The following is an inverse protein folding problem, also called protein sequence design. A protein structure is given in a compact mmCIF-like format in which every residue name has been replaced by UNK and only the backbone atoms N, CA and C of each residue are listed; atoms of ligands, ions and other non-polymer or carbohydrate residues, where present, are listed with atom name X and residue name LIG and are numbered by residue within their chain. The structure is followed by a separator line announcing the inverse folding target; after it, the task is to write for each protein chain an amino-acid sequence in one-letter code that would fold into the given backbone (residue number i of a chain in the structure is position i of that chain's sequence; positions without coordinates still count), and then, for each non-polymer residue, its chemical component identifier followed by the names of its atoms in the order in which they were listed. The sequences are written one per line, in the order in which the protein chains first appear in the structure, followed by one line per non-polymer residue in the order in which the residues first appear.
data_IF_110399950450
#
_entry.id   IF_110399950450
#
_cell.length_a   1.000
_cell.length_b   1.000
_cell.length_c   1.000
_cell.angle_alpha   90.00
_cell.angle_beta   90.00
_cell.angle_gamma   90.00
#
_symmetry.space_group_name_H-M   'P 1'
#
loop_
_entity.id
_entity.type
_entity.pdbx_description
1 polymer ?
#
# COMPACT_ATOMS: atom_id res chain seq x y z
N UNK A 1 -14.47 58.73 -11.68
CA UNK A 1 -13.39 58.04 -11.78
C UNK A 1 -13.40 56.61 -12.03
N UNK A 2 -13.81 56.05 -12.93
CA UNK A 2 -13.59 55.40 -13.78
C UNK A 2 -13.35 53.89 -13.95
N UNK A 3 -14.21 53.04 -14.63
CA UNK A 3 -13.78 51.69 -14.10
C UNK A 3 -13.22 50.74 -15.23
N UNK A 4 -13.15 49.20 -15.38
CA UNK A 4 -12.11 48.27 -15.90
C UNK A 4 -12.43 48.44 -17.09
N UNK A 5 -10.78 48.37 -18.03
CA UNK A 5 -10.85 48.03 -19.35
C UNK A 5 -11.08 46.43 -19.89
N UNK A 6 -11.65 46.00 -20.80
CA UNK A 6 -11.83 44.83 -21.35
C UNK A 6 -10.79 44.32 -22.83
N UNK A 7 -10.62 43.00 -23.05
CA UNK A 7 -10.36 42.34 -24.25
C UNK A 7 -9.19 42.85 -25.24
N UNK A 8 -8.84 41.44 -25.71
CA UNK A 8 -8.01 40.68 -26.84
C UNK A 8 -6.92 41.38 -27.40
N UNK A 9 -5.64 40.36 -27.27
CA UNK A 9 -4.62 40.37 -28.18
C UNK A 9 -4.41 38.72 -28.75
N UNK A 10 -4.42 38.40 -29.19
CA UNK A 10 -3.88 36.76 -29.79
C UNK A 10 -2.77 37.10 -31.14
N UNK A 11 -1.66 36.68 -31.03
CA UNK A 11 -1.09 37.08 -32.04
C UNK A 11 -0.85 35.98 -33.25
N UNK A 12 -1.13 36.09 -34.49
CA UNK A 12 -0.72 35.44 -35.60
C UNK A 12 0.20 35.86 -36.16
N UNK A 13 0.97 35.20 -37.02
CA UNK A 13 1.81 34.64 -37.92
C UNK A 13 2.71 35.68 -38.38
N UNK A 14 4.31 34.70 -38.85
CA UNK A 14 5.17 35.59 -39.97
C UNK A 14 6.33 34.03 -39.47
N UNK A 15 6.61 33.18 -40.12
CA UNK A 15 7.09 34.11 -41.63
C UNK A 15 7.92 32.61 -42.55
N UNK A 16 7.06 33.00 -43.21
CA UNK A 16 7.16 31.62 -45.01
C UNK A 16 8.14 32.97 -45.78
N UNK A 17 9.79 32.68 -46.04
CA UNK A 17 10.40 33.08 -46.86
C UNK A 17 10.03 32.72 -48.37
N UNK A 18 10.12 33.78 -48.95
CA UNK A 18 9.97 34.01 -50.14
C UNK A 18 11.26 32.87 -51.10
N UNK A 19 10.82 32.28 -51.92
CA UNK A 19 12.33 32.49 -53.27
C UNK A 19 12.23 33.56 -54.17
N UNK A 20 13.42 33.85 -54.85
CA UNK A 20 13.69 35.02 -55.53
C UNK A 20 12.87 34.92 -57.00
N UNK A 21 11.98 35.61 -57.55
CA UNK A 21 11.82 35.89 -58.92
C UNK A 21 12.68 36.44 -59.97
N UNK A 22 12.94 35.79 -60.67
CA UNK A 22 13.99 35.89 -62.09
C UNK A 22 13.51 36.70 -62.68
N UNK A 23 13.63 37.58 -63.23
CA UNK A 23 13.30 38.97 -64.52
C UNK A 23 13.98 38.36 -65.68
N UNK A 24 12.84 38.30 -66.54
CA UNK A 24 13.17 37.22 -67.81
C UNK A 24 13.45 38.66 -68.88
N UNK A 25 14.48 38.44 -69.63
CA UNK A 25 15.16 39.10 -70.55
C UNK A 25 14.38 39.15 -71.66
N UNK A 26 14.60 39.58 -72.96
CA UNK A 26 13.81 39.25 -73.77
C UNK A 26 15.10 38.59 -74.45
N UNK A 27 14.33 37.50 -75.68
CA UNK A 27 15.80 36.89 -76.24
C UNK A 27 16.52 37.53 -77.37
N UNK A 28 18.28 37.27 -77.08
CA UNK A 28 18.94 38.07 -77.79
C UNK A 28 18.63 37.77 -79.40
N UNK A 29 19.19 38.01 -80.84
CA UNK A 29 19.05 37.75 -82.01
C UNK A 29 19.75 36.54 -82.42
N UNK A 30 20.57 36.26 -81.52
CA UNK A 30 21.19 34.83 -81.55
C UNK A 30 20.44 33.73 -80.83
N UNK A 31 19.66 33.94 -79.79
CA UNK A 31 18.86 32.88 -79.63
C UNK A 31 17.66 32.95 -80.48
N UNK A 32 17.44 33.56 -81.07
CA UNK A 32 16.56 33.26 -82.09
C UNK A 32 16.89 32.33 -83.44
N UNK A 33 18.08 32.88 -83.73
CA UNK A 33 19.53 31.74 -84.66
C UNK A 33 19.53 30.74 -84.33
N UNK A 34 19.69 30.83 -83.03
CA UNK A 34 19.82 29.60 -82.41
C UNK A 34 18.88 28.65 -82.21
N UNK A 35 17.30 29.01 -82.03
CA UNK A 35 16.39 28.21 -81.77
C UNK A 35 15.66 28.16 -83.72
N UNK A 36 16.23 28.53 -84.43
CA UNK A 36 15.73 28.33 -85.94
C UNK A 36 17.03 26.81 -86.14
N UNK A 37 17.88 26.82 -85.86
CA UNK A 37 18.76 26.04 -86.20
C UNK A 37 18.12 24.58 -85.47
N UNK A 38 18.12 25.05 -84.71
CA UNK A 38 17.15 23.41 -83.68
C UNK A 38 15.88 23.13 -84.31
N UNK A 39 15.21 23.98 -84.61
CA UNK A 39 14.05 24.05 -85.22
C UNK A 39 14.50 22.52 -86.52
N UNK A 40 14.93 22.92 -87.35
CA UNK A 40 15.41 22.74 -88.76
C UNK A 40 16.43 21.15 -88.42
N UNK A 41 16.76 21.06 -87.04
CA UNK A 41 17.16 19.60 -86.43
C UNK A 41 18.86 19.61 -86.76
N UNK A 42 19.12 20.66 -86.68
CA UNK A 42 21.30 20.36 -85.77
C UNK A 42 21.11 20.69 -84.48
N UNK A 43 22.31 19.90 -84.01
CA UNK A 43 22.34 20.14 -82.21
C UNK A 43 22.40 20.73 -82.05
N UNK A 44 22.02 20.99 -80.46
CA UNK A 44 22.08 22.20 -79.82
C UNK A 44 23.73 22.76 -79.71
N UNK A 45 24.44 21.85 -79.82
CA UNK A 45 25.68 22.23 -79.72
C UNK A 45 27.04 22.77 -80.29
N UNK A 46 26.54 21.78 -81.54
CA UNK A 46 26.93 22.22 -82.93
C UNK A 46 26.41 23.95 -83.07
N UNK A 47 25.05 24.44 -82.65
CA UNK A 47 25.21 25.41 -83.22
C UNK A 47 25.20 26.66 -82.17
N UNK A 48 25.51 26.02 -80.93
CA UNK A 48 26.04 27.02 -80.25
C UNK A 48 27.81 27.45 -80.31
N UNK A 49 28.01 26.22 -80.98
CA UNK A 49 29.31 26.72 -80.96
C UNK A 49 30.13 27.54 -82.74
N UNK A 50 29.11 27.12 -83.44
CA UNK A 50 29.13 27.91 -84.88
C UNK A 50 28.53 29.33 -84.44
N UNK A 51 27.50 29.67 -83.23
CA UNK A 51 27.21 30.90 -83.14
C UNK A 51 28.46 31.54 -82.36
N UNK A 52 28.92 30.80 -81.31
CA UNK A 52 30.46 31.58 -80.60
C UNK A 52 31.71 31.76 -81.84
N UNK A 53 31.63 31.35 -82.79
CA UNK A 53 32.63 31.11 -83.44
C UNK A 53 32.65 32.79 -84.47
N UNK A 54 31.22 32.85 -84.50
CA UNK A 54 30.70 34.16 -85.34
C UNK A 54 30.55 35.39 -84.73
N UNK A 55 31.16 36.49 -85.56
CA UNK A 55 30.86 37.91 -85.04
C UNK A 55 29.55 38.21 -84.77
N UNK A 56 28.72 39.41 -83.61
CA UNK A 56 27.44 39.26 -83.61
C UNK A 56 26.44 39.67 -84.66
N UNK A 57 27.07 40.37 -85.75
CA UNK A 57 25.70 40.28 -86.75
C UNK A 57 25.91 39.28 -88.30
N UNK A 58 26.10 38.07 -88.31
CA UNK A 58 25.88 37.13 -89.02
C UNK A 58 24.61 36.48 -89.50
N UNK A 59 23.75 36.26 -90.61
CA UNK A 59 22.93 36.03 -91.67
C UNK A 59 23.09 34.19 -91.22
N UNK A 60 21.91 33.83 -91.42
CA UNK A 60 21.48 32.72 -90.96
C UNK A 60 22.34 31.58 -91.93
N UNK A 61 22.23 32.12 -93.16
CA UNK A 61 23.15 31.21 -94.47
C UNK A 61 24.40 30.91 -94.12
N UNK A 62 25.21 31.72 -93.51
CA UNK A 62 26.78 31.93 -93.02
C UNK A 62 26.76 30.70 -91.95
N UNK A 63 26.13 30.92 -91.19
CA UNK A 63 25.95 29.72 -89.94
C UNK A 63 25.66 28.91 -90.83
N UNK A 64 25.11 28.42 -91.50
CA UNK A 64 24.18 27.17 -91.68
C UNK A 64 26.01 26.68 -92.12
N UNK A 65 26.78 27.14 -93.46
CA UNK A 65 27.66 26.80 -94.59
C UNK A 65 29.02 26.61 -93.48
N UNK A 66 29.11 27.33 -92.41
CA UNK A 66 29.96 27.04 -91.32
C UNK A 66 29.39 25.99 -90.36
N UNK A 67 28.55 25.54 -90.22
CA UNK A 67 27.78 24.32 -89.22
C UNK A 67 28.44 22.70 -90.51
N UNK A 68 28.10 23.45 -91.35
CA UNK A 68 28.61 22.15 -92.76
C UNK A 68 30.26 22.04 -92.89
N UNK A 69 30.60 22.99 -92.85
CA UNK A 69 32.40 23.09 -93.13
C UNK A 69 32.76 22.04 -91.80
N UNK A 70 32.11 22.28 -90.97
CA UNK A 70 32.52 21.59 -89.82
C UNK A 70 32.04 20.44 -89.32
N UNK A 71 31.28 20.00 -90.16
CA UNK A 71 30.42 18.90 -90.46
C UNK A 71 31.15 17.56 -91.01
N UNK A 72 31.47 17.81 -91.91
CA UNK A 72 33.25 16.95 -93.09
C UNK A 72 34.19 17.04 -91.96
N UNK A 73 34.86 17.55 -91.07
CA UNK A 73 35.57 17.29 -90.06
C UNK A 73 34.53 16.36 -89.29
N UNK A 74 34.67 15.34 -89.66
CA UNK A 74 34.21 13.52 -88.80
C UNK A 74 35.21 13.87 -87.82
N UNK A 75 34.81 13.71 -86.78
CA UNK A 75 35.06 13.67 -85.21
C UNK A 75 34.95 11.41 -85.81
N UNK A 76 36.16 11.12 -85.04
CA UNK A 76 36.01 9.77 -85.07
C UNK A 76 34.73 9.10 -83.95
N UNK A 77 33.85 8.05 -85.10
CA UNK A 77 32.75 7.72 -84.18
C UNK A 77 32.97 6.90 -82.86
N UNK A 78 32.39 7.11 -81.60
CA UNK A 78 31.99 6.56 -80.53
C UNK A 78 31.12 6.03 -80.34
N UNK A 79 30.16 5.71 -80.86
CA UNK A 79 28.42 6.22 -80.99
C UNK A 79 27.89 4.66 -80.19
N UNK A 80 29.20 3.96 -79.48
CA UNK A 80 28.90 2.58 -78.72
C UNK A 80 29.19 2.57 -77.06
N UNK A 81 30.01 3.43 -76.99
CA UNK A 81 30.24 3.95 -75.43
C UNK A 81 29.20 4.85 -75.07
N UNK A 82 28.77 6.05 -75.99
CA UNK A 82 28.09 7.50 -75.25
C UNK A 82 26.71 6.73 -74.52
N UNK A 83 26.19 5.55 -75.49
CA UNK A 83 24.78 4.85 -75.22
C UNK A 83 24.80 4.08 -73.99
N UNK A 84 25.85 3.71 -73.63
CA UNK A 84 25.86 2.72 -72.51
C UNK A 84 26.44 3.62 -71.46
N UNK A 85 27.47 4.93 -71.37
CA UNK A 85 27.48 5.64 -70.62
C UNK A 85 26.04 6.14 -70.18
N UNK A 86 25.27 6.69 -70.50
CA UNK A 86 24.17 8.02 -70.66
C UNK A 86 23.22 5.76 -69.50
N UNK A 87 23.02 5.33 -70.21
CA UNK A 87 22.15 4.22 -69.28
C UNK A 87 22.86 4.35 -67.80
N UNK A 88 23.72 3.57 -67.94
CA UNK A 88 24.71 4.11 -66.65
C UNK A 88 24.99 5.26 -65.97
N UNK A 89 24.16 6.46 -66.20
CA UNK A 89 24.63 7.97 -65.77
C UNK A 89 22.48 7.92 -65.10
N UNK A 90 21.65 7.40 -66.00
CA UNK A 90 20.16 7.46 -65.91
C UNK A 90 20.15 5.85 -64.57
N UNK A 91 20.65 5.23 -64.55
CA UNK A 91 20.67 4.05 -63.62
C UNK A 91 21.75 4.84 -62.15
N UNK A 92 22.34 5.50 -61.79
CA UNK A 92 23.08 5.72 -61.17
C UNK A 92 22.22 6.93 -60.36
N UNK A 93 21.12 7.97 -61.44
CA UNK A 93 20.28 8.85 -61.20
C UNK A 93 19.16 8.00 -60.20
N UNK A 94 18.51 7.25 -60.81
CA UNK A 94 17.74 6.20 -60.06
C UNK A 94 18.35 5.69 -58.82
N UNK A 95 18.99 5.17 -58.73
CA UNK A 95 19.64 4.22 -57.56
C UNK A 95 19.82 5.62 -56.90
N UNK A 96 20.92 7.14 -56.81
CA UNK A 96 20.35 8.05 -55.88
C UNK A 96 18.87 8.47 -55.89
N UNK A 97 18.33 8.53 -56.32
CA UNK A 97 17.14 8.82 -55.67
C UNK A 97 16.35 8.37 -55.53
N UNK A 98 16.35 6.64 -55.57
CA UNK A 98 16.16 5.65 -54.63
C UNK A 98 16.36 5.69 -53.28
N UNK A 99 17.76 6.07 -53.41
CA UNK A 99 18.62 6.21 -51.78
C UNK A 99 17.84 7.32 -51.06
N UNK A 100 18.06 8.38 -51.60
CA UNK A 100 17.32 9.45 -50.89
C UNK A 100 16.00 9.21 -50.49
N UNK A 101 15.07 8.70 -51.54
CA UNK A 101 13.44 7.86 -50.64
C UNK A 101 13.89 7.01 -49.78
N UNK A 102 14.75 6.53 -49.37
CA UNK A 102 14.93 5.77 -48.73
C UNK A 102 15.52 6.18 -47.47
N UNK A 103 16.38 7.25 -46.95
CA UNK A 103 16.70 8.28 -46.21
C UNK A 103 15.96 8.92 -45.55
N UNK A 104 14.80 9.10 -46.53
CA UNK A 104 13.54 9.98 -46.11
C UNK A 104 12.80 9.30 -45.42
N UNK A 105 12.56 8.14 -45.85
CA UNK A 105 11.68 7.00 -44.92
C UNK A 105 12.27 6.70 -43.86
N UNK A 106 13.58 6.09 -43.60
CA UNK A 106 14.16 6.08 -42.66
C UNK A 106 14.34 7.14 -41.72
N UNK A 107 14.30 8.34 -41.90
CA UNK A 107 14.28 9.74 -41.08
C UNK A 107 13.15 9.52 -40.30
N UNK A 108 11.56 9.53 -41.22
CA UNK A 108 10.70 9.44 -40.93
C UNK A 108 10.02 8.34 -40.07
N UNK A 109 11.08 7.40 -40.20
CA UNK A 109 10.62 6.35 -38.60
C UNK A 109 11.26 6.82 -37.72
N UNK A 110 12.27 7.03 -38.23
CA UNK A 110 13.06 8.37 -36.23
C UNK A 110 13.02 8.96 -35.86
N UNK A 111 11.66 9.57 -36.62
CA UNK A 111 10.69 10.62 -36.00
C UNK A 111 9.65 9.83 -34.96
N UNK A 112 9.13 8.64 -35.65
CA UNK A 112 7.99 8.13 -35.09
C UNK A 112 8.33 7.56 -34.09
N UNK A 113 9.13 6.94 -34.10
CA UNK A 113 10.36 6.05 -33.44
C UNK A 113 10.65 7.18 -31.50
N UNK A 114 10.95 8.41 -32.06
CA UNK A 114 11.18 9.23 -31.04
C UNK A 114 10.07 10.03 -30.52
N UNK A 115 9.23 9.99 -31.06
CA UNK A 115 7.80 10.42 -30.50
C UNK A 115 7.39 8.91 -29.95
N UNK A 116 7.11 8.09 -30.05
CA UNK A 116 7.21 6.83 -29.52
C UNK A 116 7.31 6.74 -28.12
N UNK A 117 8.49 6.58 -28.17
CA UNK A 117 9.45 6.83 -27.06
C UNK A 117 9.33 7.64 -26.30
N UNK A 118 9.00 8.92 -26.56
CA UNK A 118 9.00 10.36 -25.79
C UNK A 118 6.92 9.93 -25.75
N UNK A 119 6.12 9.57 -25.93
CA UNK A 119 5.07 9.22 -25.26
C UNK A 119 4.78 8.16 -24.24
N UNK A 120 5.94 6.70 -24.24
CA UNK A 120 6.17 5.95 -23.39
C UNK A 120 6.89 6.59 -21.95
N UNK A 121 7.87 7.61 -22.14
CA UNK A 121 8.29 8.28 -21.07
C UNK A 121 7.52 9.18 -20.28
N UNK A 122 6.40 9.56 -21.17
CA UNK A 122 5.34 10.50 -20.23
C UNK A 122 4.32 9.27 -19.61
N UNK A 123 4.10 8.59 -20.29
CA UNK A 123 3.07 7.27 -18.99
C UNK A 123 3.77 6.70 -18.41
N UNK A 124 5.39 6.50 -18.56
CA UNK A 124 6.01 6.04 -17.40
C UNK A 124 6.24 7.13 -16.14
N UNK A 125 6.41 8.31 -16.31
CA UNK A 125 6.23 9.91 -15.40
C UNK A 125 5.27 9.41 -14.49
N UNK A 126 3.69 9.26 -15.49
CA UNK A 126 2.55 9.05 -15.11
C UNK A 126 2.03 8.38 -14.12
N UNK A 127 2.71 7.39 -14.31
CA UNK A 127 2.68 6.00 -13.64
C UNK A 127 3.30 5.76 -12.28
N UNK A 128 4.67 6.12 -12.47
CA UNK A 128 5.39 6.71 -11.11
C UNK A 128 4.89 7.83 -9.87
N UNK A 129 4.46 8.86 -10.77
CA UNK A 129 3.72 9.86 -9.77
C UNK A 129 1.76 8.86 -9.36
N UNK A 130 1.21 8.12 -9.88
CA UNK A 130 0.35 7.95 -9.45
C UNK A 130 0.26 6.57 -8.54
N UNK A 131 2.07 5.85 -8.53
CA UNK A 131 2.32 4.74 -7.86
C UNK A 131 2.72 5.64 -6.19
N UNK A 132 2.83 6.87 -6.27
CA UNK A 132 3.94 7.78 -5.45
C UNK A 132 2.72 8.24 -4.87
N UNK A 133 1.46 8.52 -5.55
CA UNK A 133 0.27 9.50 -5.03
C UNK A 133 -0.22 8.29 -3.94
N UNK A 134 -0.66 6.81 -4.79
CA UNK A 134 -1.39 5.95 -3.98
C UNK A 134 -0.12 5.27 -2.90
N UNK A 135 1.18 4.88 -2.41
CA UNK A 135 2.14 5.15 -1.74
C UNK A 135 1.85 5.64 -0.34
N UNK A 136 1.41 6.94 -0.90
CA UNK A 136 1.49 8.00 0.34
C UNK A 136 0.00 7.85 0.87
N UNK A 137 -0.66 7.77 0.14
CA UNK A 137 -2.45 6.74 0.52
C UNK A 137 -2.20 6.30 1.51
N UNK A 138 -1.91 5.20 1.10
CA UNK A 138 -1.86 3.79 1.82
C UNK A 138 -0.95 4.04 3.27
N UNK A 139 0.17 4.38 3.17
CA UNK A 139 0.83 5.05 4.35
C UNK A 139 0.18 5.68 4.96
N UNK A 140 -0.42 7.23 4.79
CA UNK A 140 -1.77 7.63 5.74
C UNK A 140 -3.02 6.70 6.14
N UNK A 141 -3.27 5.68 5.49
CA UNK A 141 -4.23 4.78 5.93
C UNK A 141 -4.01 3.73 7.30
N UNK A 142 -2.58 3.41 6.88
CA UNK A 142 -1.74 2.48 7.74
C UNK A 142 -1.68 3.38 9.53
N UNK A 143 -0.94 4.57 9.45
CA UNK A 143 -0.95 5.56 10.17
C UNK A 143 -2.34 5.73 11.18
N UNK A 144 -3.33 5.76 9.87
CA UNK A 144 -4.37 6.04 10.42
C UNK A 144 -4.78 4.63 11.84
N UNK A 145 -4.62 3.24 10.96
CA UNK A 145 -4.92 2.37 11.78
C UNK A 145 -4.42 2.14 12.80
N UNK A 146 -2.87 2.12 12.58
CA UNK A 146 -2.09 2.53 14.15
C UNK A 146 -2.68 3.28 15.25
N UNK A 147 -3.02 4.58 14.62
CA UNK A 147 -3.32 5.49 16.08
C UNK A 147 -4.43 5.11 16.88
N UNK A 148 -5.46 4.74 15.78
CA UNK A 148 -6.83 3.49 16.14
C UNK A 148 -5.90 2.47 16.93
N UNK A 149 -5.25 1.83 16.92
CA UNK A 149 -4.89 0.58 17.54
C UNK A 149 -4.22 0.89 18.92
N UNK A 150 -3.04 2.06 18.99
CA UNK A 150 -2.90 2.86 19.61
C UNK A 150 -3.92 3.44 20.95
N UNK A 151 -4.90 4.25 20.38
CA UNK A 151 -5.78 4.48 20.93
C UNK A 151 -6.67 3.43 22.03
N UNK A 152 -7.34 2.24 21.02
CA UNK A 152 -8.01 1.73 21.67
C UNK A 152 -7.27 0.58 22.82
N UNK A 153 -5.44 0.86 22.63
CA UNK A 153 -5.17 0.45 23.92
C UNK A 153 -4.95 0.93 25.18
N UNK A 154 -4.63 2.24 25.22
CA UNK A 154 -4.70 3.54 26.08
C UNK A 154 -6.28 3.35 26.89
N UNK A 155 -7.06 3.50 26.39
CA UNK A 155 -8.59 2.92 26.65
C UNK A 155 -8.75 1.98 27.47
N UNK A 156 -8.67 0.81 27.40
CA UNK A 156 -8.58 -0.79 27.70
C UNK A 156 -7.43 -0.58 28.89
N UNK A 157 -6.44 0.65 29.27
CA UNK A 157 -5.40 0.73 30.21
C UNK A 157 -6.38 1.38 31.12
N UNK A 158 -7.50 2.70 31.06
CA UNK A 158 -8.17 3.19 31.91
C UNK A 158 -7.27 4.77 31.06
N UNK A 159 -6.39 4.92 30.33
CA UNK A 159 -5.93 6.32 30.23
C UNK A 159 -6.48 6.64 29.25
N UNK A 160 -8.03 7.21 29.43
CA UNK A 160 -8.60 8.23 28.34
C UNK A 160 -8.64 9.47 27.97
N UNK A 161 -7.54 10.20 28.62
CA UNK A 161 -7.56 11.31 27.88
C UNK A 161 -6.09 11.09 26.68
N UNK A 162 -5.29 10.71 27.18
CA UNK A 162 -4.30 9.38 26.17
C UNK A 162 -4.83 9.41 24.73
N UNK A 163 -6.10 8.32 25.17
CA UNK A 163 -7.09 7.83 24.19
C UNK A 163 -7.68 8.75 23.45
N UNK A 164 -8.31 9.59 23.78
CA UNK A 164 -8.87 10.95 23.22
C UNK A 164 -7.62 11.64 21.84
N UNK A 165 -6.57 11.68 22.89
CA UNK A 165 -5.73 12.39 22.01
C UNK A 165 -4.94 11.37 20.42
N UNK A 166 -5.12 10.09 20.81
CA UNK A 166 -4.87 9.45 19.61
C UNK A 166 -5.62 9.25 18.44
N UNK A 167 -6.72 9.16 18.80
CA UNK A 167 -8.42 9.13 18.41
C UNK A 167 -8.64 10.22 17.59
N UNK A 168 -8.18 11.59 18.15
CA UNK A 168 -8.49 13.07 17.69
C UNK A 168 -7.16 12.75 16.16
N UNK A 169 -6.22 12.32 16.25
CA UNK A 169 -5.00 12.28 15.71
C UNK A 169 -5.87 11.08 14.48
N UNK A 170 -5.73 10.40 14.66
CA UNK A 170 -6.59 9.26 13.61
C UNK A 170 -7.80 10.27 12.52
N UNK A 171 -8.93 10.62 13.32
CA UNK A 171 -9.61 11.80 12.99
C UNK A 171 -8.93 12.38 11.69
N UNK A 172 -7.92 13.55 12.42
CA UNK A 172 -7.34 14.30 11.22
C UNK A 172 -6.95 13.99 10.15
N UNK A 173 -5.85 12.58 10.11
CA UNK A 173 -5.68 12.06 8.99
C UNK A 173 -6.22 11.72 8.26
N UNK A 174 -8.01 10.94 8.63
CA UNK A 174 -8.87 10.69 7.97
C UNK A 174 -9.78 11.74 6.74
N UNK A 175 -9.89 11.23 5.31
CA UNK A 175 -11.05 12.26 4.73
C UNK A 175 -12.30 12.05 5.53
N UNK A 176 -13.27 13.22 5.68
CA UNK A 176 -14.42 13.76 6.01
C UNK A 176 -15.55 12.45 5.91
N UNK A 177 -15.45 11.79 4.69
CA UNK A 177 -16.29 10.98 4.29
C UNK A 177 -16.25 9.19 4.66
N UNK A 178 -14.95 9.20 5.29
CA UNK A 178 -14.54 7.56 5.30
C UNK A 178 -15.24 6.93 6.59
N UNK A 179 -15.70 5.63 5.98
CA UNK A 179 -16.34 5.01 7.31
C UNK A 179 -15.81 4.76 8.20
N UNK A 180 -14.61 5.08 8.31
CA UNK A 180 -13.97 4.23 9.65
C UNK A 180 -14.23 5.53 10.57
N UNK A 181 -14.47 7.03 10.00
CA UNK A 181 -14.75 7.85 11.06
C UNK A 181 -15.63 7.49 11.88
N UNK A 182 -16.77 7.17 11.85
CA UNK A 182 -17.90 6.64 12.89
C UNK A 182 -17.21 5.57 13.61
N UNK A 183 -16.30 5.18 13.62
CA UNK A 183 -15.64 4.21 14.91
C UNK A 183 -14.99 5.09 15.49
N UNK A 184 -14.39 5.73 15.04
CA UNK A 184 -13.31 6.51 15.98
C UNK A 184 -14.08 7.97 16.48
N UNK A 185 -15.12 8.50 16.41
CA UNK A 185 -15.94 9.62 17.03
C UNK A 185 -16.75 8.45 18.06
N UNK A 186 -17.10 7.51 17.57
CA UNK A 186 -17.69 6.54 18.57
C UNK A 186 -16.62 5.82 19.71
N UNK A 187 -15.60 5.61 19.78
CA UNK A 187 -14.38 5.55 20.62
C UNK A 187 -14.01 6.67 20.74
N UNK A 188 -13.76 7.77 20.85
CA UNK A 188 -13.57 9.10 21.13
C UNK A 188 -14.49 9.93 22.50
N UNK A 189 -16.33 9.38 21.84
CA UNK A 189 -17.09 9.94 22.60
C UNK A 189 -17.18 8.92 23.81
N UNK A 190 -16.53 7.70 23.91
CA UNK A 190 -16.34 6.83 25.12
C UNK A 190 -15.44 7.43 25.98
N UNK A 191 -14.73 7.21 25.10
CA UNK A 191 -13.41 8.17 25.82
C UNK A 191 -13.85 9.62 26.96
N UNK A 192 -14.46 10.45 26.03
CA UNK A 192 -15.53 11.70 26.64
C UNK A 192 -16.15 11.85 27.65
N UNK A 193 -17.22 10.81 27.35
CA UNK A 193 -17.69 9.99 28.45
C UNK A 193 -17.36 9.91 30.12
N UNK A 194 -15.99 8.98 29.62
CA UNK A 194 -15.58 8.80 31.02
C UNK A 194 -14.53 9.64 31.31
N UNK A 195 -14.20 11.18 31.57
CA UNK A 195 -13.25 12.43 31.16
C UNK A 195 -14.35 13.01 31.75
N UNK A 196 -15.84 12.86 31.56
CA UNK A 196 -16.98 14.00 32.16
C UNK A 196 -17.16 14.94 30.90
N UNK A 197 -16.57 15.01 30.15
CA UNK A 197 -16.33 16.01 28.42
C UNK A 197 -17.46 15.75 28.04
N UNK A 198 -18.60 16.21 28.68
CA UNK A 198 -20.23 15.96 27.92
C UNK A 198 -20.10 16.78 27.01
N UNK A 199 -20.14 17.40 26.30
CA UNK A 199 -20.21 18.56 25.25
C UNK A 199 -19.63 17.67 23.83
N UNK A 200 -18.34 17.64 24.30
CA UNK A 200 -17.45 17.23 23.32
C UNK A 200 -17.53 15.62 22.55
N UNK A 201 -18.57 14.79 23.34
CA UNK A 201 -19.16 13.43 23.46
C UNK A 201 -20.26 13.83 22.84
N UNK A 202 -20.94 15.08 22.58
CA UNK A 202 -22.39 14.95 21.59
C UNK A 202 -22.38 15.32 20.58
N UNK A 203 -21.17 16.16 20.10
CA UNK A 203 -20.70 16.58 18.94
C UNK A 203 -20.19 15.44 18.32
N UNK A 204 -19.36 14.51 18.77
CA UNK A 204 -18.70 13.61 18.38
C UNK A 204 -19.77 11.98 18.12
N UNK A 205 -20.71 11.94 18.98
CA UNK A 205 -22.39 11.21 18.83
C UNK A 205 -23.08 11.61 18.05
N UNK A 206 -23.23 13.18 17.59
CA UNK A 206 -24.29 13.66 16.37
C UNK A 206 -23.16 13.06 15.74
N UNK A 207 -22.56 13.29 15.28
CA UNK A 207 -21.33 12.77 13.60
C UNK A 207 -21.29 11.97 13.30
N UNK A 208 -21.13 10.52 14.16
CA UNK A 208 -21.29 9.44 14.42
C UNK A 208 -22.53 8.90 13.75
N UNK A 209 -23.71 9.51 14.53
CA UNK A 209 -25.12 9.13 14.04
C UNK A 209 -25.35 9.45 12.20
N UNK A 210 -25.03 10.82 12.38
CA UNK A 210 -25.18 10.97 10.69
C UNK A 210 -24.40 10.31 9.62
N UNK A 211 -23.30 10.08 10.15
CA UNK A 211 -22.67 9.35 9.41
C UNK A 211 -22.87 7.41 9.69
N UNK A 212 -23.22 7.14 10.30
CA UNK A 212 -24.09 5.26 10.33
C UNK A 212 -25.04 5.50 9.97
N UNK A 213 -26.10 6.19 10.17
CA UNK A 213 -27.63 6.22 9.50
C UNK A 213 -27.15 6.50 7.88
N UNK A 214 -26.60 7.33 7.67
CA UNK A 214 -26.28 7.39 6.13
C UNK A 214 -25.54 6.06 5.19
N UNK A 215 -24.73 5.48 6.09
CA UNK A 215 -23.89 4.35 5.91
C UNK A 215 -24.58 2.71 5.56
N UNK A 216 -25.77 3.28 6.74
CA UNK A 216 -26.65 1.98 6.88
C UNK A 216 -27.69 1.80 5.30
N UNK A 217 -28.55 3.32 5.15
CA UNK A 217 -29.03 3.06 3.98
C UNK A 217 -28.33 2.98 2.46
N UNK A 218 -26.62 3.64 2.67
CA UNK A 218 -25.54 3.72 1.26
C UNK A 218 -25.00 1.93 1.21
N UNK A 219 -25.45 0.69 2.09
CA UNK A 219 -24.71 -0.37 2.63
C UNK A 219 -22.86 -0.35 2.60
N UNK A 220 -22.95 0.89 3.31
CA UNK A 220 -21.19 0.97 3.05
C UNK A 220 -20.91 -0.50 3.40
N UNK A 221 -19.50 -0.36 2.92
CA UNK A 221 -18.46 -1.55 3.64
C UNK A 221 -18.06 -1.39 4.77
N UNK A 222 -18.34 -2.19 5.27
CA UNK A 222 -17.68 -2.42 6.66
C UNK A 222 -16.20 -2.80 6.76
N UNK A 223 -15.40 -2.27 8.15
CA UNK A 223 -14.36 -2.79 7.93
C UNK A 223 -14.45 -3.52 8.63
N UNK A 224 -13.22 -4.60 8.55
CA UNK A 224 -13.03 -5.74 9.71
C UNK A 224 -13.14 -5.74 10.93
N UNK A 225 -14.14 -6.72 11.65
CA UNK A 225 -14.06 -6.04 13.07
C UNK A 225 -15.36 -5.91 13.67
N UNK A 226 -16.28 -4.91 12.45
CA UNK A 226 -17.30 -4.43 12.76
C UNK A 226 -18.52 -5.11 12.88
N UNK A 227 -19.50 -4.95 13.79
CA UNK A 227 -20.70 -6.13 13.24
C UNK A 227 -21.87 -5.55 12.46
N UNK A 228 -22.08 -4.16 12.90
CA UNK A 228 -23.28 -3.73 11.75
C UNK A 228 -23.11 -2.05 12.19
N UNK A 229 -23.24 -1.06 10.79
CA UNK A 229 -23.28 0.54 11.18
C UNK A 229 -24.96 0.39 11.85
N UNK A 230 -25.80 -0.47 12.09
CA UNK A 230 -26.71 0.10 12.68
C UNK A 230 -25.95 -0.26 14.59
N UNK A 231 -25.23 -1.27 14.46
CA UNK A 231 -24.94 -1.54 15.90
C UNK A 231 -23.95 0.05 16.33
N UNK A 232 -23.45 0.47 15.12
CA UNK A 232 -22.53 1.52 15.43
C UNK A 232 -23.24 2.40 15.93
N UNK A 233 -24.31 3.05 15.63
CA UNK A 233 -25.78 3.81 15.45
C UNK A 233 -26.10 3.80 16.63
N UNK A 234 -26.18 2.41 17.20
CA UNK A 234 -27.12 2.16 18.66
C UNK A 234 -25.97 2.74 19.86
N UNK A 235 -24.59 2.45 19.57
CA UNK A 235 -23.70 2.51 20.69
C UNK A 235 -23.58 3.90 20.45
N UNK A 236 -23.85 5.10 19.93
CA UNK A 236 -23.61 6.51 19.41
C UNK A 236 -25.03 6.89 20.21
N UNK A 237 -25.70 6.45 20.04
CA UNK A 237 -27.16 6.90 20.83
C UNK A 237 -26.81 6.71 22.21
N UNK A 238 -26.61 5.55 22.25
CA UNK A 238 -26.66 5.56 24.22
C UNK A 238 -25.59 6.49 24.60
N UNK A 239 -24.45 6.53 24.05
CA UNK A 239 -23.65 7.58 24.64
C UNK A 239 -24.12 8.47 25.11
N UNK A 240 -24.90 9.19 23.48
CA UNK A 240 -25.38 10.92 23.67
C UNK A 240 -26.21 10.76 24.50
N UNK A 241 -27.45 9.65 24.86
CA UNK A 241 -28.27 9.77 25.97
C UNK A 241 -27.54 9.93 27.09
N UNK A 242 -26.31 9.14 27.54
CA UNK A 242 -25.89 9.52 28.84
C UNK A 242 -25.17 10.94 29.09
N UNK A 243 -24.35 11.22 27.97
CA UNK A 243 -23.70 12.22 27.99
C UNK A 243 -25.00 13.36 28.25
N UNK A 244 -26.19 13.73 27.81
CA UNK A 244 -27.04 14.45 28.23
C UNK A 244 -27.58 14.17 29.72
N UNK A 245 -27.98 13.13 30.32
CA UNK A 245 -27.75 12.63 31.49
C UNK A 245 -26.79 13.33 32.12
N UNK A 246 -25.60 13.23 32.13
CA UNK A 246 -24.53 14.38 33.10
C UNK A 246 -24.36 15.54 32.77
N UNK A 247 -25.21 16.04 31.65
CA UNK A 247 -25.53 17.33 31.92
C UNK A 247 -26.95 18.24 32.18
N UNK A 248 -27.85 17.00 32.98
CA UNK A 248 -28.92 17.29 33.60
C UNK A 248 -29.77 17.29 32.31
N UNK A 249 -29.81 17.16 31.24
CA UNK A 249 -30.75 17.94 30.06
C UNK A 249 -31.82 16.58 30.15
N UNK A 250 -32.41 16.03 31.23
CA UNK A 250 -33.15 14.70 31.09
C UNK A 250 -33.95 14.26 30.04
N UNK A 251 -34.95 15.57 29.72
CA UNK A 251 -35.51 15.56 28.34
C UNK A 251 -35.09 15.18 27.22
N UNK A 252 -34.45 15.71 26.80
CA UNK A 252 -33.70 15.23 26.08
C UNK A 252 -32.92 14.02 25.56
N UNK A 253 -32.27 13.71 26.66
CA UNK A 253 -32.03 12.21 27.20
C UNK A 253 -33.59 11.36 26.97
N UNK A 254 -34.28 11.59 27.55
CA UNK A 254 -35.64 10.40 27.51
C UNK A 254 -35.50 9.88 25.62
N UNK A 255 -35.79 11.34 24.70
CA UNK A 255 -35.85 11.52 23.30
C UNK A 255 -34.94 10.28 23.15
N UNK A 256 -33.67 10.50 23.57
CA UNK A 256 -32.21 9.86 22.70
C UNK A 256 -33.00 8.27 22.87
N UNK A 257 -33.32 8.18 23.98
CA UNK A 257 -33.58 6.90 24.67
C UNK A 257 -34.69 6.26 23.75
N UNK A 258 -35.83 6.83 23.67
CA UNK A 258 -36.74 6.03 22.91
C UNK A 258 -36.64 5.97 21.08
N UNK A 259 -35.49 6.61 20.49
CA UNK A 259 -34.99 6.91 19.66
C UNK A 259 -34.01 5.38 19.54
N UNK A 260 -33.36 5.27 20.52
CA UNK A 260 -32.50 3.75 20.44
C UNK A 260 -33.70 3.08 20.80
N UNK A 261 -34.67 2.99 21.32
CA UNK A 261 -35.44 1.35 21.12
C UNK A 261 -35.94 1.28 19.72
N UNK A 262 -36.35 2.52 19.41
CA UNK A 262 -36.95 2.16 18.10
C UNK A 262 -36.12 1.62 16.83
N UNK A 263 -35.02 1.75 16.89
CA UNK A 263 -33.97 1.24 16.24
C UNK A 263 -33.46 0.00 16.87
N UNK A 264 -33.34 -0.55 17.77
CA UNK A 264 -32.86 -1.63 18.58
C UNK A 264 -34.05 -2.40 18.37
N UNK A 265 -35.67 -2.19 18.17
CA UNK A 265 -36.62 -2.88 17.83
C UNK A 265 -37.30 -3.62 19.03
N UNK A 266 -36.33 -3.75 20.58
CA UNK A 266 -36.89 -4.56 21.74
C UNK A 266 -35.89 -3.26 22.70
N UNK A 267 -36.50 -2.93 23.68
CA UNK A 267 -36.60 -1.81 24.61
C UNK A 267 -35.53 -2.42 25.96
N UNK A 268 -34.09 -2.46 24.99
CA UNK A 268 -33.11 -3.00 25.89
C UNK A 268 -33.19 -2.54 27.68
N UNK A 269 -32.50 -3.84 28.58
CA UNK A 269 -32.96 -3.22 29.96
C UNK A 269 -31.87 -1.86 30.00
N UNK A 270 -30.89 -1.51 29.57
CA UNK A 270 -30.42 -0.75 29.98
C UNK A 270 -30.74 0.97 29.57
N UNK A 271 -31.43 0.74 28.54
CA UNK A 271 -32.24 1.75 28.12
C UNK A 271 -33.57 1.99 28.81
N UNK A 272 -34.49 0.97 29.47
CA UNK A 272 -35.31 1.44 30.08
C UNK A 272 -35.03 2.25 31.86
N UNK A 273 -33.49 1.12 32.45
CA UNK A 273 -32.86 1.99 33.18
C UNK A 273 -32.77 3.27 33.11
N UNK A 274 -31.61 3.74 32.05
CA UNK A 274 -31.71 4.79 31.65
C UNK A 274 -32.95 6.13 31.52
N UNK A 275 -33.81 5.78 30.99
CA UNK A 275 -35.45 6.59 30.72
C UNK A 275 -35.81 6.56 32.71
N UNK A 276 -35.59 5.52 33.10
CA UNK A 276 -36.49 5.53 34.21
C UNK A 276 -35.58 6.42 35.53
N UNK A 277 -34.39 6.73 35.30
CA UNK A 277 -33.46 7.42 36.32
C UNK A 277 -33.24 9.05 35.54
N UNK A 278 -33.49 9.17 34.07
CA UNK A 278 -34.00 10.66 33.73
C UNK A 278 -35.26 10.83 34.48
N UNK A 279 -36.17 10.00 34.45
CA UNK A 279 -37.47 10.46 34.77
C UNK A 279 -37.69 11.09 36.33
N UNK A 280 -37.17 10.09 37.37
CA UNK A 280 -36.77 10.25 38.44
C UNK A 280 -36.09 12.05 38.69
N UNK A 281 -35.12 12.06 38.36
CA UNK A 281 -34.20 13.51 37.89
C UNK A 281 -34.87 14.45 37.33
N UNK A 282 -35.89 14.21 36.65
CA UNK A 282 -36.57 15.15 35.89
C UNK A 282 -37.31 16.13 37.06
N UNK A 283 -37.35 17.31 37.45
CA UNK A 283 -38.20 18.16 38.45
C UNK A 283 -39.36 18.72 37.88
N UNK A 284 -39.59 18.42 36.63
CA UNK A 284 -41.00 18.65 36.07
C UNK A 284 -41.69 17.59 36.22
N UNK A 285 -41.30 16.99 36.98
CA UNK A 285 -42.15 15.39 36.90
C UNK A 285 -43.42 15.93 38.43
N UNK A 286 -42.99 16.49 39.07
CA UNK A 286 -44.35 16.61 40.60
C UNK A 286 -43.32 16.37 41.97
N UNK A 287 -41.95 16.17 41.94
CA UNK A 287 -41.87 15.27 43.37
C UNK A 287 -40.70 17.01 43.89
N UNK A 288 -41.28 17.96 43.79
CA UNK A 288 -41.04 18.63 45.41
C UNK A 288 -40.50 17.89 46.29
N UNK A 289 -39.52 18.57 47.10
CA UNK A 289 -39.55 17.77 48.43
C UNK A 289 -40.47 17.79 49.23
N UNK A 290 -41.45 16.77 49.82
CA UNK A 290 -42.21 16.56 50.73
C UNK A 290 -41.07 16.34 52.25
N UNK A 291 -40.91 17.66 52.98
CA UNK A 291 -40.31 17.85 54.35
C UNK A 291 -41.87 17.94 54.91
N UNK A 292 -42.10 17.09 55.62
CA UNK A 292 -42.54 16.60 57.20
C UNK A 292 -41.57 17.24 57.94
N UNK A 293 -41.51 17.88 59.35
CA UNK A 293 -40.58 18.04 60.28
C UNK A 293 -40.78 16.42 60.94
N UNK A 294 -39.74 15.83 60.92
CA UNK A 294 -39.42 14.30 61.49
C UNK A 294 -39.20 15.14 62.77
N UNK A 295 -39.63 14.95 64.45
CA UNK A 295 -39.15 14.73 65.63
C UNK A 295 -38.19 14.05 65.80
N UNK A 296 -37.28 14.69 66.53
CA UNK A 296 -36.00 13.56 66.61
C UNK A 296 -36.58 12.50 67.74
N UNK A 297 -37.11 11.39 67.08
CA UNK A 297 -37.09 10.09 67.49
C UNK A 297 -36.46 9.12 66.67
N UNK A 298 -35.95 8.03 66.90
CA UNK A 298 -35.36 7.10 66.03
C UNK A 298 -36.24 6.29 65.72
N UNK A 299 -36.56 6.02 64.46
CA UNK A 299 -37.78 5.46 64.28
C UNK A 299 -37.41 3.74 63.38
N UNK A 300 -36.42 3.29 64.49
CA UNK A 300 -36.82 1.84 64.55
C UNK A 300 -35.97 1.41 65.92
N UNK A 301 -37.10 0.93 66.41
CA UNK A 301 -36.82 0.39 68.23
C UNK A 301 -36.39 -1.11 68.25
N UNK A 302 -35.83 -1.45 67.11
CA UNK A 302 -35.36 -2.83 66.65
C UNK A 302 -34.43 -2.93 65.42
N UNK A 303 -33.61 -2.07 65.20
CA UNK A 303 -32.63 -2.09 64.15
C UNK A 303 -31.48 -1.35 64.56
N UNK A 304 -30.45 -2.35 64.86
CA UNK A 304 -29.34 -1.88 65.04
C UNK A 304 -28.57 -0.99 64.82
N UNK A 305 -28.32 0.49 64.38
CA UNK A 305 -27.43 1.27 63.66
C UNK A 305 -26.18 1.56 63.57
N UNK A 306 -25.47 0.40 64.05
CA UNK A 306 -24.25 0.11 63.84
C UNK A 306 -24.00 -0.54 61.96
N UNK A 307 -25.05 -0.46 61.01
CA UNK A 307 -25.10 -0.63 59.46
C UNK A 307 -24.57 0.91 58.99
N UNK A 308 -24.72 2.08 59.52
CA UNK A 308 -24.57 3.23 58.17
C UNK A 308 -23.66 3.98 59.06
N UNK A 309 -22.62 3.26 60.24
CA UNK A 309 -20.89 3.64 60.37
C UNK A 309 -20.71 3.19 59.13
N UNK A 310 -19.65 4.16 58.15
CA UNK A 310 -18.71 3.00 56.96
C UNK A 310 -17.94 2.65 57.91
N UNK A 311 -18.13 1.46 58.61
CA UNK A 311 -17.28 0.30 58.39
C UNK A 311 -16.56 0.59 56.74
N UNK A 312 -15.78 1.00 56.74
CA UNK A 312 -14.67 0.24 55.92
C UNK A 312 -14.83 -0.85 55.65
N UNK A 313 -15.05 -1.67 54.46
CA UNK A 313 -15.52 -3.06 54.19
C UNK A 313 -14.41 -3.98 54.47
N UNK A 314 -14.29 -4.42 55.63
CA UNK A 314 -13.05 -4.37 56.42
C UNK A 314 -12.78 -5.39 55.43
N UNK A 315 -11.15 -5.13 54.85
CA UNK A 315 -10.62 -6.02 53.87
C UNK A 315 -10.71 -7.53 53.94
N UNK A 316 -10.46 -8.05 54.96
CA UNK A 316 -10.78 -9.37 55.38
C UNK A 316 -12.50 -10.11 55.00
N UNK A 317 -13.12 -9.15 54.72
CA UNK A 317 -14.75 -9.62 54.49
C UNK A 317 -14.79 -10.49 53.00
N UNK A 318 -14.44 -9.59 52.30
CA UNK A 318 -14.53 -10.02 50.87
C UNK A 318 -13.27 -10.54 50.41
N UNK A 319 -11.87 -10.38 51.12
CA UNK A 319 -11.12 -11.31 51.39
C UNK A 319 -11.71 -12.67 51.57
N UNK A 320 -12.50 -12.79 52.36
CA UNK A 320 -13.40 -14.10 53.15
C UNK A 320 -14.33 -14.63 52.71
N UNK A 321 -14.68 -14.22 51.60
CA UNK A 321 -16.04 -15.01 50.58
C UNK A 321 -15.78 -16.02 50.26
N UNK A 322 -16.21 -17.21 50.84
CA UNK A 322 -16.15 -18.34 50.26
C UNK A 322 -15.81 -18.96 49.04
N UNK A 323 -16.30 -18.12 48.21
CA UNK A 323 -16.37 -17.91 46.34
C UNK A 323 -15.20 -16.76 46.01
N UNK A 324 -14.92 -15.90 46.31
CA UNK A 324 -13.62 -15.20 45.76
C UNK A 324 -12.29 -16.04 46.52
N UNK A 325 -11.95 -16.55 47.49
CA UNK A 325 -11.11 -17.37 48.26
C UNK A 325 -10.97 -18.41 47.36
N UNK A 326 -11.90 -18.95 46.78
CA UNK A 326 -11.80 -20.55 45.69
C UNK A 326 -11.76 -20.01 44.49
N UNK A 327 -12.04 -18.62 43.70
CA UNK A 327 -11.92 -17.95 42.58
C UNK A 327 -10.18 -17.88 42.50
N UNK A 328 -9.86 -17.15 43.88
CA UNK A 328 -8.52 -16.61 43.28
C UNK A 328 -7.52 -17.86 44.16
N UNK A 329 -8.19 -18.57 44.84
CA UNK A 329 -7.15 -20.21 45.03
C UNK A 329 -6.97 -20.96 43.56
N UNK A 330 -8.14 -21.15 43.03
CA UNK A 330 -7.86 -21.99 41.20
C UNK A 330 -7.29 -20.94 40.72
N UNK A 331 -7.26 -19.78 40.34
CA UNK A 331 -6.34 -19.09 39.67
C UNK A 331 -4.50 -19.10 40.37
N UNK A 332 -4.79 -18.89 41.55
CA UNK A 332 -3.41 -18.93 41.66
C UNK A 332 -2.55 -20.03 41.73
N UNK A 333 -2.93 -21.47 41.90
CA UNK A 333 -3.02 -22.63 41.40
C UNK A 333 -2.82 -23.17 40.20
N UNK A 334 -3.72 -22.56 39.29
CA UNK A 334 -3.30 -22.34 37.84
C UNK A 334 -1.98 -21.89 37.49
N UNK A 335 -2.38 -20.03 37.91
CA UNK A 335 -0.83 -19.63 37.83
C UNK A 335 0.73 -20.50 38.40
N UNK A 336 0.53 -21.23 39.67
CA UNK A 336 1.46 -21.90 40.10
C UNK A 336 1.76 -22.94 39.25
N UNK A 337 0.76 -24.10 38.66
CA UNK A 337 0.72 -24.70 37.99
C UNK A 337 1.36 -24.61 36.52
N UNK A 338 1.00 -23.19 35.90
CA UNK A 338 1.67 -22.76 34.85
C UNK A 338 3.15 -21.87 34.67
N UNK A 339 3.64 -21.73 36.28
CA UNK A 339 4.78 -21.06 36.57
C UNK A 339 5.97 -22.03 36.86
N UNK A 340 5.13 -23.53 37.80
CA UNK A 340 6.42 -24.26 37.35
C UNK A 340 6.32 -25.01 36.00
N UNK A 341 5.42 -25.28 35.48
CA UNK A 341 5.83 -25.96 33.40
C UNK A 341 6.49 -24.69 32.85
N UNK A 342 5.97 -23.65 33.20
CA UNK A 342 7.31 -22.53 32.27
C UNK A 342 8.55 -22.55 32.80
N UNK A 343 9.20 -22.70 34.22
CA UNK A 343 10.28 -22.93 34.79
C UNK A 343 10.89 -24.14 34.28
N UNK A 344 10.02 -25.06 34.37
CA UNK A 344 10.71 -26.62 33.79
C UNK A 344 10.83 -26.78 32.39
N UNK A 345 10.53 -25.63 31.53
CA UNK A 345 10.81 -25.11 29.87
C UNK A 345 11.79 -24.58 30.03
N UNK A 346 12.23 -23.46 30.67
CA UNK A 346 13.23 -22.95 30.85
C UNK A 346 14.56 -23.24 31.60
N UNK A 347 14.49 -24.58 31.72
CA UNK A 347 15.82 -25.42 32.38
C UNK A 347 15.84 -26.23 31.52
N UNK A 348 15.08 -27.03 31.04
CA UNK A 348 14.97 -27.68 29.81
C UNK A 348 15.66 -26.81 28.74
N UNK A 349 15.28 -26.16 28.40
CA UNK A 349 15.78 -25.13 26.72
C UNK A 349 17.41 -24.42 27.46
N UNK A 350 17.94 -24.19 28.73
CA UNK A 350 19.08 -23.69 28.87
C UNK A 350 20.14 -25.07 29.16
N UNK A 351 19.33 -26.39 29.23
CA UNK A 351 19.90 -27.28 28.93
C UNK A 351 20.25 -27.93 27.54
N UNK A 352 19.16 -27.54 26.52
CA UNK A 352 19.28 -27.80 25.00
C UNK A 352 20.66 -26.75 24.59
N UNK A 353 20.08 -25.94 25.08
CA UNK A 353 21.16 -24.61 24.84
C UNK A 353 22.79 -24.58 25.41
N UNK A 354 22.88 -25.22 26.50
CA UNK A 354 24.63 -25.43 26.96
C UNK A 354 24.72 -26.94 25.99
N UNK A 355 23.93 -27.78 25.66
CA UNK A 355 24.61 -29.15 24.88
C UNK A 355 24.83 -28.87 23.53
N UNK A 356 24.06 -28.01 22.40
CA UNK A 356 23.87 -27.39 21.23
C UNK A 356 25.33 -26.49 21.28
N UNK A 357 25.70 -25.55 22.46
CA UNK A 357 26.63 -24.39 21.88
C UNK A 357 28.13 -24.83 21.38
N UNK A 358 27.78 -24.14 20.62
CA UNK A 358 29.50 -24.58 19.60
C UNK A 358 29.10 -26.02 19.06
N UNK A 359 28.73 -26.86 18.55
CA UNK A 359 28.00 -27.90 18.10
C UNK A 359 27.17 -27.99 16.65
N UNK A 360 26.36 -27.19 17.01
CA UNK A 360 24.97 -26.63 16.30
C UNK A 360 24.63 -26.98 14.69
N UNK A 361 26.28 -27.03 14.16
CA UNK A 361 25.80 -27.73 12.42
C UNK A 361 27.03 -28.87 12.43
N UNK A 362 27.45 -29.46 13.62
CA UNK A 362 28.48 -30.48 13.21
C UNK A 362 27.86 -31.73 14.07
N UNK A 363 26.74 -32.61 13.56
CA UNK A 363 25.79 -34.13 13.40
C UNK A 363 27.06 -34.70 13.90
N UNK A 364 28.68 -35.08 14.01
CA UNK A 364 29.30 -35.80 14.41
C UNK A 364 29.20 -35.95 16.45
N UNK A 365 29.44 -34.27 16.15
CA UNK A 365 29.66 -33.48 17.95
C UNK A 365 28.29 -34.26 18.89
N UNK A 366 27.46 -33.49 17.85
CA UNK A 366 26.16 -33.55 18.87
C UNK A 366 25.78 -35.41 19.11
N UNK A 367 26.16 -36.09 17.59
CA UNK A 367 25.62 -37.53 18.34
C UNK A 367 26.40 -38.04 19.49
N UNK A 368 27.87 -37.66 19.23
CA UNK A 368 28.74 -38.11 20.26
C UNK A 368 28.42 -37.51 22.08
N UNK A 369 27.94 -36.38 21.85
CA UNK A 369 27.34 -35.68 23.21
C UNK A 369 26.16 -35.85 23.21
N UNK A 370 25.24 -36.90 22.70
CA UNK A 370 24.22 -37.26 22.66
C UNK A 370 23.87 -37.67 24.63
N UNK A 371 24.64 -38.67 25.06
CA UNK A 371 24.38 -38.86 26.21
C UNK A 371 24.12 -38.63 27.21
N UNK A 372 24.65 -37.12 27.02
CA UNK A 372 24.97 -36.20 28.70
C UNK A 372 23.62 -35.43 28.26
N UNK A 373 22.64 -35.28 27.22
CA UNK A 373 21.35 -34.88 27.73
C UNK A 373 19.68 -35.78 27.56
N UNK A 374 20.24 -37.52 27.19
CA UNK A 374 19.28 -37.87 27.49
C UNK A 374 18.77 -38.35 28.84
N UNK A 375 17.81 -38.84 28.86
CA UNK A 375 17.73 -39.58 30.34
C UNK A 375 17.76 -40.79 30.43
N UNK A 376 17.90 -41.35 31.91
CA UNK A 376 18.77 -42.72 31.81
C UNK A 376 17.40 -43.75 31.53
N UNK A 377 15.88 -43.63 31.05
CA UNK A 377 15.26 -44.65 30.37
C UNK A 377 15.40 -45.20 29.29
N UNK A 378 16.15 -44.14 28.46
CA UNK A 378 16.46 -44.59 27.19
C UNK A 378 18.00 -45.40 27.65
N UNK A 379 17.91 -46.57 27.22
CA UNK A 379 19.30 -47.28 27.14
C UNK A 379 19.62 -46.99 25.70
N UNK A 380 20.46 -45.44 25.80
CA UNK A 380 21.64 -45.10 24.72
C UNK A 380 23.14 -45.79 24.74
N UNK A 381 23.43 -46.43 23.87
CA UNK A 381 24.86 -46.47 23.75
C UNK A 381 25.59 -45.77 23.15
N UNK A 382 26.72 -44.84 24.05
CA UNK A 382 27.55 -43.88 23.86
C UNK A 382 28.48 -44.23 22.68
N UNK A 383 28.41 -43.48 21.75
CA UNK A 383 29.00 -43.67 20.71
C UNK A 383 30.14 -42.63 20.67
N UNK A 384 31.68 -42.96 20.73
CA UNK A 384 32.71 -41.91 20.28
C UNK A 384 33.07 -41.71 18.86
N UNK A 385 33.65 -40.21 19.12
CA UNK A 385 33.98 -39.88 17.84
C UNK A 385 34.45 -40.44 16.81
N UNK A 386 35.37 -41.35 16.81
CA UNK A 386 36.13 -42.17 16.21
C UNK A 386 35.45 -43.23 15.85
N UNK A 387 33.98 -43.77 15.98
CA UNK A 387 33.23 -44.82 15.75
C UNK A 387 32.33 -43.83 14.81
N UNK A 388 31.84 -42.09 14.66
CA UNK A 388 31.55 -41.23 13.58
C UNK A 388 32.36 -40.81 12.51
N UNK A 389 33.72 -41.25 12.37
CA UNK A 389 34.51 -40.55 10.99
C UNK A 389 33.54 -41.10 10.02
N UNK A 390 33.09 -42.64 9.53
CA UNK A 390 32.53 -42.57 8.70
C UNK A 390 31.07 -42.68 8.41
N UNK A 391 30.88 -41.79 7.45
CA UNK A 391 29.72 -41.04 6.97
C UNK A 391 28.25 -42.48 6.94
N UNK A 392 28.34 -43.60 6.81
CA UNK A 392 27.69 -44.31 6.54
C UNK A 392 27.43 -45.01 8.11
N UNK A 393 28.31 -44.89 9.15
CA UNK A 393 28.44 -45.43 10.53
C UNK A 393 27.42 -44.27 11.39
N UNK A 394 27.66 -42.87 10.75
CA UNK A 394 27.20 -41.44 10.79
C UNK A 394 25.62 -41.40 10.70
N UNK A 395 25.46 -42.12 9.28
CA UNK A 395 23.69 -42.22 9.13
C UNK A 395 23.02 -42.88 9.97
N UNK A 396 23.57 -44.36 10.33
CA UNK A 396 23.23 -45.26 10.98
C UNK A 396 22.87 -44.95 12.17
N UNK A 397 23.59 -44.44 13.02
CA UNK A 397 23.60 -44.03 14.55
C UNK A 397 22.78 -42.51 14.49
N UNK A 398 22.69 -41.46 13.50
CA UNK A 398 21.86 -40.47 13.49
C UNK A 398 19.96 -41.02 13.57
N UNK A 399 19.74 -42.41 12.52
CA UNK A 399 18.54 -42.69 12.26
C UNK A 399 17.87 -43.35 13.38
N UNK A 400 19.05 -44.16 14.25
CA UNK A 400 18.62 -44.39 15.69
C UNK A 400 18.17 -43.60 16.65
N UNK A 401 19.12 -42.63 16.81
CA UNK A 401 18.83 -41.16 17.46
C UNK A 401 17.14 -41.00 17.29
N UNK A 402 17.41 -40.61 16.18
CA UNK A 402 15.99 -39.82 15.73
C UNK A 402 14.73 -40.95 15.94
N UNK A 403 14.69 -42.15 15.71
CA UNK A 403 13.63 -43.08 16.00
C UNK A 403 13.44 -43.30 17.20
N UNK A 404 14.43 -42.99 18.46
CA UNK A 404 14.58 -42.84 20.00
C UNK A 404 13.94 -41.49 20.77
N UNK A 405 14.22 -40.66 19.73
CA UNK A 405 14.03 -38.84 20.42
C UNK A 405 12.37 -38.59 19.90
N UNK A 406 11.68 -39.30 19.07
CA UNK A 406 10.85 -38.97 18.50
C UNK A 406 9.72 -38.22 19.49
N UNK A 407 9.16 -37.29 19.04
CA UNK A 407 8.18 -36.75 20.39
C UNK A 407 7.26 -37.70 20.18
N UNK A 408 6.84 -38.15 19.08
CA UNK A 408 4.89 -39.03 19.02
C UNK A 408 5.62 -40.51 19.34
N UNK A 409 6.62 -40.94 19.72
CA UNK A 409 6.99 -42.19 20.12
C UNK A 409 7.15 -42.45 21.27
N UNK A 410 7.36 -41.66 22.22
CA UNK A 410 7.70 -41.56 23.24
C UNK A 410 6.33 -42.05 24.57
N UNK A 411 6.96 -43.32 25.08
CA UNK A 411 5.56 -43.33 25.54
C UNK A 411 4.78 -43.10 26.48
N UNK A 412 3.68 -43.26 26.69
CA UNK A 412 2.68 -42.45 27.02
C UNK A 412 2.69 -41.89 28.85
N UNK A 413 3.86 -42.24 29.18
CA UNK A 413 4.34 -42.40 30.84
C UNK A 413 5.22 -41.15 30.84
N UNK A 414 5.64 -41.08 29.38
CA UNK A 414 6.86 -39.65 29.48
C UNK A 414 6.58 -38.23 29.77
N UNK A 415 7.50 -37.88 31.14
CA UNK A 415 7.17 -36.68 31.50
C UNK A 415 7.45 -35.15 30.29
N UNK A 416 6.83 -34.52 31.00
CA UNK A 416 6.63 -33.21 30.42
C UNK A 416 8.12 -32.60 29.80
N UNK A 417 9.10 -32.85 30.88
CA UNK A 417 10.08 -32.34 30.33
C UNK A 417 10.94 -33.17 29.55
N UNK A 418 10.94 -34.62 29.31
CA UNK A 418 11.54 -35.29 28.18
C UNK A 418 10.37 -35.00 27.02
N UNK A 419 9.24 -34.83 27.22
CA UNK A 419 8.45 -34.64 25.65
C UNK A 419 9.11 -33.29 24.98
N UNK A 420 10.09 -32.31 25.52
CA UNK A 420 10.29 -31.05 25.60
C UNK A 420 11.57 -31.28 25.14
N UNK A 421 12.35 -31.77 26.18
CA UNK A 421 13.90 -32.35 25.72
C UNK A 421 14.02 -32.99 24.47
N UNK A 422 13.15 -33.89 23.89
CA UNK A 422 13.19 -34.90 22.65
C UNK A 422 12.55 -34.33 21.66
N UNK A 423 11.62 -33.31 21.70
CA UNK A 423 11.46 -32.10 20.84
C UNK A 423 12.46 -31.35 20.47
N UNK A 424 12.95 -30.91 21.38
CA UNK A 424 14.33 -29.55 21.16
C UNK A 424 15.74 -30.33 20.41
N UNK A 425 16.13 -31.76 20.86
CA UNK A 425 16.54 -32.54 20.39
C UNK A 425 16.79 -33.37 19.13
N UNK A 426 15.25 -33.53 18.51
CA UNK A 426 14.84 -33.99 17.19
C UNK A 426 15.53 -32.75 16.24
N UNK A 427 14.31 -32.02 16.71
CA UNK A 427 14.71 -30.36 15.94
C UNK A 427 16.21 -30.23 15.37
N UNK A 428 17.19 -30.07 16.61
CA UNK A 428 18.34 -30.00 16.11
C UNK A 428 19.34 -30.62 15.63
N UNK A 429 18.94 -32.15 15.92
CA UNK A 429 19.52 -33.21 15.14
C UNK A 429 19.37 -33.38 13.87
N UNK A 430 17.64 -32.87 13.75
CA UNK A 430 17.39 -33.02 11.93
C UNK A 430 18.15 -31.58 10.85
N UNK A 431 18.13 -30.58 11.58
CA UNK A 431 18.63 -29.13 11.54
C UNK A 431 20.41 -29.74 10.71
N UNK A 432 20.94 -30.38 11.93
CA UNK A 432 22.25 -30.99 11.62
C UNK A 432 23.00 -32.18 10.77
N UNK A 433 21.85 -33.11 10.76
CA UNK A 433 21.31 -34.13 9.74
C UNK A 433 21.16 -33.91 8.27
N UNK A 434 20.22 -32.32 7.94
CA UNK A 434 20.44 -31.55 7.15
C UNK A 434 21.82 -30.88 5.99
N UNK A 435 22.72 -30.11 7.31
CA UNK A 435 24.01 -29.90 6.82
C UNK A 435 24.66 -31.21 6.28
N UNK A 436 24.96 -32.23 7.07
CA UNK A 436 25.77 -33.05 7.23
C UNK A 436 25.77 -33.81 5.56
N UNK A 437 24.23 -33.96 5.36
CA UNK A 437 23.93 -34.82 4.09
C UNK A 437 24.28 -33.77 3.08
N UNK A 438 23.83 -32.30 2.71
CA UNK A 438 24.56 -31.51 2.08
C UNK A 438 26.25 -31.74 1.65
N UNK A 439 26.86 -32.19 2.90
CA UNK A 439 28.40 -32.00 3.20
C UNK A 439 29.12 -33.14 2.43
N UNK A 440 28.01 -34.04 2.94
CA UNK A 440 28.51 -36.11 1.98
C UNK A 440 27.85 -36.39 0.87
N UNK A 441 27.07 -35.43 0.34
CA UNK A 441 26.47 -35.54 -1.05
C UNK A 441 25.65 -36.96 -1.09
N UNK A 442 25.05 -37.39 0.18
CA UNK A 442 24.21 -38.01 0.62
C UNK A 442 22.65 -38.83 0.68
#
# INVERSE_FOLDING_TARGET
DTPPKDFDARPSKRSSNEMPKNAFTPPSHKDGLLAQLIDMGFDVQEARIALAASPDNINFQDLLDLILQNKDQKVPDSSDEDEETEKRKEEAWRKEKEERRRDYLESERRKEQAHRDYLESERRKEQQEAEQREAKRRSKQDETQQDRKQGNLFFNRGQFAEAERFYTKAIVCLSFQHPDLVLLYNNRAAARLKLGLFDGCLEDCTHAIAMASKNTVNRAELTEGVSSWTSQWLKALHRKACALEGLKRYEEAIAVYEEYARLDGTRSSVVTQGISRCQQANPANGGGPSWKPAQETTAFPDIDFNIFVPQQPNRDEINASKAVKEMREREKKREAEEAERLEKTDAVNAQLMTWKLGKEKNLRALLGSLELILWSSIQWKSVTMSELLEPRKCKLTYMKAIAKVHPDKLSSNATIEQRLLASGIFTTLNQAWDTFRTENNL
#
